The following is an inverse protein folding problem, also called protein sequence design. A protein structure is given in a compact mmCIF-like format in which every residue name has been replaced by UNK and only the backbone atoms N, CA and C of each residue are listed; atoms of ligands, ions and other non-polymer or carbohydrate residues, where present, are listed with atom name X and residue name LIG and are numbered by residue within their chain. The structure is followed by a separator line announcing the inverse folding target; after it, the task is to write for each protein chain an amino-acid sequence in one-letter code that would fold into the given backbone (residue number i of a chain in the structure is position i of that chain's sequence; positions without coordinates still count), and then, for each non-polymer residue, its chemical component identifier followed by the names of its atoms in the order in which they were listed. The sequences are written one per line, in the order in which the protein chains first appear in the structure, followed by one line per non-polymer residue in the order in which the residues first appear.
data_IF_860851308352
#
_entry.id   IF_860851308352
#
_cell.length_a   1.000
_cell.length_b   1.000
_cell.length_c   1.000
_cell.angle_alpha   90.00
_cell.angle_beta   90.00
_cell.angle_gamma   90.00
#
_symmetry.space_group_name_H-M   'P 1'
#
loop_
_entity.id
_entity.type
_entity.pdbx_description
1 polymer ?
#
# COMPACT_ATOMS: atom_id res chain seq x y z
N UNK A 1 5.12 -8.97 -16.34
CA UNK A 1 6.61 -8.19 -16.22
C UNK A 1 6.67 -8.94 -14.18
N UNK A 2 7.79 -9.44 -14.06
CA UNK A 2 7.69 -10.06 -12.70
C UNK A 2 8.37 -8.46 -11.80
N UNK A 3 8.46 -8.77 -10.33
CA UNK A 3 8.62 -7.80 -9.87
C UNK A 3 9.81 -7.59 -9.61
N UNK A 4 10.98 -6.43 -9.46
CA UNK A 4 12.02 -6.46 -9.25
C UNK A 4 12.35 -6.92 -7.66
N UNK A 5 13.55 -7.44 -6.98
CA UNK A 5 13.38 -7.77 -5.63
C UNK A 5 13.08 -6.40 -4.70
N UNK A 6 13.57 -5.16 -4.93
CA UNK A 6 13.21 -3.70 -4.55
C UNK A 6 11.46 -4.18 -4.28
N UNK A 7 10.98 -3.88 -5.40
CA UNK A 7 9.31 -3.92 -5.48
C UNK A 7 8.80 -4.75 -4.06
N UNK A 8 9.14 -6.08 -4.31
CA UNK A 8 8.66 -7.37 -3.76
C UNK A 8 9.28 -7.42 -2.15
N UNK A 9 10.02 -6.73 -2.11
CA UNK A 9 10.57 -6.27 -0.49
C UNK A 9 9.65 -5.32 -0.06
N UNK A 10 9.08 -4.01 -0.87
CA UNK A 10 8.61 -3.39 -0.24
C UNK A 10 6.94 -4.07 -0.30
N UNK A 11 6.49 -4.84 -0.77
CA UNK A 11 5.00 -5.25 -1.11
C UNK A 11 4.96 -6.46 -0.08
N UNK A 12 6.26 -7.04 0.09
CA UNK A 12 6.18 -8.03 1.41
C UNK A 12 6.21 -7.04 3.08
N UNK A 13 7.03 -5.54 3.05
CA UNK A 13 6.97 -5.32 4.19
C UNK A 13 5.28 -4.56 4.43
N UNK A 14 4.65 -4.02 3.38
CA UNK A 14 3.47 -3.70 3.22
C UNK A 14 2.68 -3.83 4.10
N UNK A 15 2.85 -5.35 3.44
CA UNK A 15 1.71 -6.32 3.95
C UNK A 15 1.99 -7.20 5.39
N UNK A 16 3.28 -7.20 5.88
CA UNK A 16 3.25 -7.57 7.38
C UNK A 16 2.79 -6.31 8.38
N UNK A 17 3.02 -5.00 8.15
CA UNK A 17 2.43 -3.76 8.59
C UNK A 17 0.59 -3.87 8.40
N UNK A 18 0.12 -4.29 7.40
CA UNK A 18 -0.64 -4.43 6.83
C UNK A 18 -1.96 -5.90 8.17
N UNK A 19 -0.89 -6.37 7.78
CA UNK A 19 -1.34 -7.73 9.32
C UNK A 19 -1.27 -7.68 10.44
N UNK A 20 -0.69 -6.64 10.78
CA UNK A 20 -0.18 -6.54 12.77
C UNK A 20 -1.87 -4.81 12.87
N UNK A 21 -2.22 -4.79 12.21
CA UNK A 21 -3.65 -3.99 12.38
C UNK A 21 -4.46 -4.80 12.36
N UNK A 22 -5.94 -4.50 13.41
CA UNK A 22 -7.20 -4.81 13.89
C UNK A 22 -8.05 -4.77 12.53
N UNK A 23 -7.63 -4.48 11.65
CA UNK A 23 -8.70 -4.49 10.36
C UNK A 23 -8.68 -5.89 9.78
N UNK A 24 -9.33 -6.66 10.46
CA UNK A 24 -9.52 -8.05 10.46
C UNK A 24 -9.87 -8.70 8.88
N UNK A 25 -9.92 -8.22 7.72
CA UNK A 25 -10.71 -8.82 6.83
C UNK A 25 -10.37 -8.21 5.30
N UNK A 26 -9.09 -8.26 5.30
CA UNK A 26 -8.30 -8.37 3.85
C UNK A 26 -7.93 -9.80 3.08
N UNK A 27 -8.26 -9.59 1.69
CA UNK A 27 -7.87 -10.10 0.59
C UNK A 27 -6.43 -10.12 0.38
N UNK A 28 -5.66 -10.75 0.41
CA UNK A 28 -4.47 -10.59 -0.49
C UNK A 28 -4.14 -10.09 -1.98
N UNK A 29 -5.17 -10.71 -2.62
CA UNK A 29 -5.57 -9.73 -3.60
C UNK A 29 -6.07 -8.22 -4.19
N UNK A 30 -6.99 -7.92 -3.28
CA UNK A 30 -7.53 -6.22 -2.79
C UNK A 30 -5.98 -5.79 -1.96
N UNK A 31 -5.53 -6.10 -1.44
CA UNK A 31 -4.08 -5.66 -0.90
C UNK A 31 -3.29 -4.83 -1.62
N UNK A 32 -3.10 -6.32 -2.68
CA UNK A 32 -2.33 -6.09 -3.70
C UNK A 32 -2.68 -5.06 -4.90
N UNK A 33 -3.83 -4.65 -5.59
CA UNK A 33 -4.19 -3.79 -6.03
C UNK A 33 -4.03 -2.19 -5.55
N UNK A 34 -4.00 -2.01 -4.68
CA UNK A 34 -3.73 -1.08 -3.96
C UNK A 34 -1.96 -0.59 -3.69
N UNK A 35 -1.50 -1.73 -3.35
CA UNK A 35 -0.14 -1.27 -2.99
C UNK A 35 0.94 -1.64 -4.41
N UNK A 36 0.28 -2.16 -4.96
CA UNK A 36 1.38 -2.64 -6.46
C UNK A 36 1.61 -1.18 -7.34
N UNK A 37 0.77 -0.32 -7.39
CA UNK A 37 0.99 0.43 -8.71
C UNK A 37 1.62 1.44 -7.82
N UNK A 38 1.39 1.80 -5.81
CA UNK A 38 1.90 2.96 -5.18
C UNK A 38 3.73 2.35 -5.23
N UNK A 39 3.85 0.99 -5.15
CA UNK A 39 5.48 0.42 -5.30
C UNK A 39 5.90 0.99 -6.20
N UNK A 40 5.34 0.55 -7.47
CA UNK A 40 5.98 1.08 -9.00
C UNK A 40 6.41 2.29 -9.25
N UNK A 41 5.26 3.26 -8.97
CA UNK A 41 5.66 4.56 -9.04
C UNK A 41 5.89 5.01 -7.94
N UNK A 42 7.06 4.87 -6.98
CA UNK A 42 7.63 5.28 -5.58
C UNK A 42 6.74 5.99 -4.98
N UNK A 43 5.46 5.90 -5.17
CA UNK A 43 4.27 6.41 -4.27
C UNK A 43 4.00 5.57 -2.58
N UNK A 44 5.03 5.22 -2.67
CA UNK A 44 5.12 4.64 -0.99
C UNK A 44 6.54 4.84 0.12
N UNK A 45 5.74 5.64 1.20
CA UNK A 45 6.83 5.94 2.16
C UNK A 45 6.32 5.45 3.44
N UNK A 46 7.80 4.88 3.86
CA UNK A 46 7.14 3.90 4.58
C UNK A 46 8.23 4.63 6.28
N UNK A 47 7.74 4.18 7.64
CA UNK A 47 7.52 4.66 8.69
C UNK A 47 8.43 3.85 9.42
N UNK A 48 9.60 4.03 10.29
CA UNK A 48 10.39 3.79 11.18
C UNK A 48 10.22 4.56 12.55
N UNK A 49 10.43 3.40 13.42
CA UNK A 49 10.55 4.23 15.02
C UNK A 49 12.31 4.55 15.12
N UNK A 50 12.89 4.82 16.34
CA UNK A 50 13.87 5.63 17.04
C UNK A 50 15.22 4.26 16.53
N UNK A 51 14.54 3.04 17.27
CA UNK A 51 14.83 1.86 16.68
C UNK A 51 15.27 1.16 16.16
N UNK A 52 14.37 2.10 14.98
CA UNK A 52 14.93 1.19 13.35
C UNK A 52 13.90 0.28 12.87
N UNK A 53 12.72 0.33 13.66
CA UNK A 53 11.76 -1.11 13.48
C UNK A 53 10.58 -0.64 12.75
N UNK A 54 10.03 -0.75 11.49
CA UNK A 54 9.14 -0.25 10.78
C UNK A 54 7.63 -0.68 11.26
N UNK A 55 7.40 0.80 11.56
CA UNK A 55 5.54 0.63 12.71
C UNK A 55 4.90 1.30 11.42
N UNK A 56 5.15 1.64 10.45
CA UNK A 56 3.89 2.28 9.39
C UNK A 56 4.33 2.31 7.63
N UNK A 57 2.98 2.61 6.99
CA UNK A 57 3.46 3.30 6.07
C UNK A 57 2.46 4.38 5.56
N UNK A 58 2.46 4.60 4.21
CA UNK A 58 1.53 5.31 3.88
C UNK A 58 1.86 5.75 2.08
N UNK A 59 0.75 5.52 1.26
CA UNK A 59 0.66 5.57 -0.04
C UNK A 59 -0.40 6.87 -0.76
N UNK A 60 0.16 7.41 -1.59
CA UNK A 60 -0.54 8.65 -2.14
C UNK A 60 -0.61 7.71 -3.67
N UNK A 61 -1.78 8.52 -5.09
CA UNK A 61 -1.55 8.58 -5.85
C UNK A 61 -2.10 10.00 -6.67
N UNK A 62 -1.54 10.38 -8.41
CA UNK A 62 -1.80 11.29 -8.64
C UNK A 62 -3.29 11.18 -9.64
N UNK A 63 -3.85 11.53 -9.45
CA UNK A 63 -5.33 11.22 -9.93
C UNK A 63 -6.28 12.58 -10.47
N UNK A 64 -6.57 11.78 -11.88
CA UNK A 64 -7.40 13.05 -12.42
C UNK A 64 -8.70 13.26 -11.44
N UNK A 65 -9.58 14.24 -11.99
CA UNK A 65 -10.58 14.30 -11.46
C UNK A 65 -12.06 13.58 -11.94
N UNK A 66 -12.03 13.20 -13.02
CA UNK A 66 -12.54 11.61 -13.05
C UNK A 66 -12.01 10.57 -12.46
N UNK A 67 -10.97 10.29 -12.27
CA UNK A 67 -10.70 8.91 -11.30
C UNK A 67 -10.63 9.21 -10.10
N UNK A 68 -10.44 10.57 -9.60
CA UNK A 68 -10.88 10.91 -8.22
C UNK A 68 -12.39 10.87 -7.98
N UNK A 69 -13.35 10.76 -8.97
CA UNK A 69 -14.63 11.09 -8.74
C UNK A 69 -15.23 9.36 -8.05
N UNK A 70 -14.79 8.54 -9.23
CA UNK A 70 -15.65 7.36 -9.57
C UNK A 70 -14.71 6.40 -7.95
N UNK A 71 -13.25 7.39 -7.55
CA UNK A 71 -13.00 6.77 -5.97
C UNK A 71 -13.15 6.85 -4.68
N UNK A 72 -13.87 8.63 -4.91
CA UNK A 72 -14.74 8.99 -3.67
C UNK A 72 -16.11 7.94 -3.29
N UNK A 73 -16.47 7.29 -4.22
CA UNK A 73 -17.64 6.47 -3.99
C UNK A 73 -17.21 4.75 -4.08
N UNK A 74 -16.21 4.76 -4.06
CA UNK A 74 -15.46 3.12 -3.54
C UNK A 74 -14.73 3.71 -2.24
N UNK A 75 -15.06 3.87 -0.93
CA UNK A 75 -14.54 3.38 0.46
C UNK A 75 -13.02 2.82 -0.03
N UNK A 76 -11.93 2.93 0.28
CA UNK A 76 -10.96 2.20 -0.31
C UNK A 76 -10.84 1.35 1.08
N UNK A 77 -10.87 -0.24 0.34
CA UNK A 77 -10.97 -1.29 1.80
C UNK A 77 -9.87 -1.17 3.23
N UNK A 78 -9.71 -0.20 3.50
CA UNK A 78 -8.58 0.25 4.94
C UNK A 78 -9.24 0.14 6.01
#
# INVERSE_FOLDING_TARGET
MQPNAVDAQALGLAMQLLFKTDRKKFSIAAAYVWLWPAIRLGQLVTIKDEDGVWTGYALWAYLTPETASHLVLQDPPF
#
